data_IF_605463071220
#
_entry.id   IF_605463071220
#
_cell.length_a   1.000
_cell.length_b   1.000
_cell.length_c   1.000
_cell.angle_alpha   90.00
_cell.angle_beta   90.00
_cell.angle_gamma   90.00
#
_symmetry.space_group_name_H-M   'P 1'
#
loop_
_entity.id
_entity.type
_entity.pdbx_description
1 polymer ?
#
# COMPACT_ATOMS: atom_id res chain seq x y z
N UNK A 1 19.67 -11.97 -1.07
CA UNK A 1 18.90 -11.82 -2.47
C UNK A 1 17.53 -11.14 -2.48
N UNK A 2 17.20 -10.65 -3.31
CA UNK A 2 15.99 -9.73 -3.16
C UNK A 2 15.17 -10.93 -4.40
N UNK A 3 13.79 -11.40 -4.18
CA UNK A 3 13.62 -12.26 -4.90
C UNK A 3 12.68 -11.73 -5.74
N UNK A 4 13.00 -12.12 -6.88
CA UNK A 4 11.63 -11.35 -8.09
C UNK A 4 10.03 -12.01 -7.93
N UNK A 5 8.81 -10.94 -7.66
CA UNK A 5 7.59 -11.31 -7.29
C UNK A 5 7.03 -12.19 -7.66
N UNK A 6 7.25 -13.12 -8.77
CA UNK A 6 6.71 -14.39 -8.94
C UNK A 6 7.43 -15.53 -8.92
N UNK A 7 8.04 -15.15 -7.60
CA UNK A 7 8.60 -16.86 -7.25
C UNK A 7 7.64 -17.15 -6.34
N UNK A 8 6.89 -18.65 -5.94
CA UNK A 8 6.03 -19.07 -5.43
C UNK A 8 6.97 -19.40 -3.89
N UNK A 9 5.68 -19.68 -2.78
CA UNK A 9 6.47 -20.37 -1.53
C UNK A 9 7.24 -21.19 -1.80
N UNK A 10 6.67 -22.48 -2.62
CA UNK A 10 7.56 -23.83 -2.55
C UNK A 10 8.95 -23.53 -3.60
N UNK A 11 8.89 -22.65 -4.50
CA UNK A 11 10.39 -21.99 -4.76
C UNK A 11 11.61 -21.14 -4.35
N UNK A 12 10.63 -20.45 -2.74
CA UNK A 12 11.30 -20.12 -1.78
C UNK A 12 12.19 -20.94 -1.11
N UNK A 13 11.34 -21.93 -0.29
CA UNK A 13 11.96 -23.03 0.31
C UNK A 13 12.62 -23.86 -0.75
N UNK A 14 12.73 -24.04 -1.86
CA UNK A 14 13.41 -24.80 -2.71
C UNK A 14 14.84 -24.04 -2.55
N UNK A 15 15.00 -22.62 -2.97
CA UNK A 15 16.10 -21.74 -2.89
C UNK A 15 16.52 -21.39 -1.73
N UNK A 16 16.31 -22.09 -0.06
CA UNK A 16 16.31 -21.50 0.71
C UNK A 16 17.16 -23.19 1.03
N UNK A 17 17.56 -23.81 0.61
CA UNK A 17 17.53 -25.30 0.82
C UNK A 17 18.99 -25.39 -0.03
N UNK A 18 19.19 -24.69 -1.09
CA UNK A 18 20.34 -24.69 -1.79
C UNK A 18 21.03 -23.36 -1.57
N UNK A 19 21.02 -22.54 -0.81
CA UNK A 19 21.80 -21.07 -0.65
C UNK A 19 22.66 -21.39 0.85
N UNK A 20 24.05 -20.84 1.08
CA UNK A 20 24.61 -20.60 2.34
C UNK A 20 23.16 -20.07 3.71
N UNK A 21 23.45 -20.29 4.44
CA UNK A 21 22.77 -20.08 5.38
C UNK A 21 22.60 -19.02 6.28
N UNK A 22 23.84 -18.17 5.84
CA UNK A 22 23.60 -16.99 6.44
C UNK A 22 23.24 -16.06 5.05
N UNK A 23 22.81 -16.54 3.98
CA UNK A 23 22.55 -15.70 3.24
C UNK A 23 21.12 -15.28 3.33
N UNK A 24 20.50 -13.59 3.29
CA UNK A 24 19.25 -13.74 3.25
C UNK A 24 18.91 -13.51 2.36
N UNK A 25 17.30 -13.41 2.27
CA UNK A 25 16.35 -13.56 1.03
C UNK A 25 15.27 -12.88 1.15
N UNK A 26 15.28 -11.57 0.72
CA UNK A 26 14.32 -10.42 0.85
C UNK A 26 13.52 -10.74 -0.51
N UNK A 27 11.74 -10.54 0.34
CA UNK A 27 10.48 -10.59 -0.69
C UNK A 27 9.91 -9.37 -0.65
N UNK A 28 9.06 -9.16 -1.39
CA UNK A 28 8.11 -8.68 -1.60
C UNK A 28 6.68 -8.94 -0.65
N UNK A 29 6.62 -8.27 -0.19
CA UNK A 29 5.32 -8.43 0.65
C UNK A 29 3.54 -7.38 0.45
N UNK A 30 4.23 -6.45 0.22
CA UNK A 30 3.19 -5.58 -0.22
C UNK A 30 3.10 -4.29 -1.21
N UNK A 31 1.90 -4.15 -1.85
CA UNK A 31 2.05 -3.09 -2.83
C UNK A 31 1.46 -3.22 -3.80
N UNK A 32 1.72 -2.39 -5.07
CA UNK A 32 1.76 -2.76 -6.25
C UNK A 32 2.61 -3.37 -6.88
N UNK A 33 1.55 -4.76 -7.56
CA UNK A 33 2.15 -5.72 -8.38
C UNK A 33 2.33 -5.56 -9.94
N UNK A 34 3.34 -5.55 -10.44
CA UNK A 34 3.12 -5.29 -12.30
C UNK A 34 2.81 -6.41 -12.73
N UNK A 35 2.28 -5.98 -14.03
CA UNK A 35 1.59 -6.42 -15.41
C UNK A 35 2.70 -7.41 -16.15
N UNK A 36 3.96 -7.08 -16.27
CA UNK A 36 5.12 -7.89 -16.75
C UNK A 36 5.42 -8.22 -15.31
N UNK A 37 6.72 -9.24 -16.11
CA UNK A 37 7.60 -10.19 -15.58
C UNK A 37 8.63 -8.85 -14.78
N UNK A 38 8.97 -9.21 -13.64
CA UNK A 38 10.22 -8.55 -12.70
C UNK A 38 11.46 -8.17 -13.98
N UNK A 39 11.95 -7.06 -13.86
CA UNK A 39 12.85 -6.77 -14.88
C UNK A 39 12.93 -6.61 -16.80
N UNK A 40 11.23 -7.00 -16.72
CA UNK A 40 11.25 -7.30 -18.30
C UNK A 40 10.43 -6.21 -18.87
N UNK A 41 9.65 -5.17 -18.23
CA UNK A 41 9.07 -3.88 -18.42
C UNK A 41 9.39 -3.14 -19.60
N UNK A 42 9.19 -2.70 -20.83
CA UNK A 42 9.70 -1.18 -21.16
C UNK A 42 8.69 -0.50 -21.75
N UNK A 43 7.50 -0.27 -20.93
CA UNK A 43 6.27 0.57 -21.31
C UNK A 43 6.54 1.79 -20.98
N UNK A 44 6.76 1.55 -19.36
CA UNK A 44 7.43 2.93 -18.84
C UNK A 44 8.75 3.79 -19.86
N UNK A 45 9.44 2.96 -20.36
CA UNK A 45 10.48 3.92 -20.66
C UNK A 45 10.10 4.37 -22.13
N UNK A 46 9.76 3.52 -22.83
CA UNK A 46 8.83 4.09 -24.23
C UNK A 46 7.78 5.36 -24.01
N UNK A 47 6.91 4.93 -23.57
CA UNK A 47 6.18 5.95 -23.00
C UNK A 47 6.64 7.72 -22.31
N UNK A 48 7.23 7.50 -21.64
CA UNK A 48 7.92 8.47 -20.77
C UNK A 48 9.21 8.73 -20.61
N UNK A 49 9.64 7.74 -21.27
CA UNK A 49 11.49 8.15 -20.43
C UNK A 49 11.86 7.45 -19.34
N UNK A 50 11.22 6.44 -18.50
CA UNK A 50 11.36 6.78 -17.32
C UNK A 50 11.76 5.23 -17.36
N UNK A 51 12.99 4.81 -16.44
CA UNK A 51 13.26 3.25 -16.85
C UNK A 51 12.65 2.38 -15.38
N UNK A 52 11.31 1.31 -15.85
CA UNK A 52 10.88 0.79 -14.72
C UNK A 52 12.00 0.05 -14.00
N UNK A 53 12.66 -0.79 -15.35
CA UNK A 53 13.70 -1.69 -14.36
C UNK A 53 14.83 -0.97 -13.87
N UNK A 54 14.69 0.21 -13.11
CA UNK A 54 15.52 1.08 -12.86
C UNK A 54 14.65 1.54 -11.28
N UNK A 55 13.90 1.23 -11.27
CA UNK A 55 12.53 1.83 -9.91
C UNK A 55 11.77 3.19 -10.33
N UNK A 56 12.44 3.74 -11.63
CA UNK A 56 11.51 5.18 -12.32
C UNK A 56 10.38 4.83 -12.83
N UNK A 57 9.03 3.65 -12.72
CA UNK A 57 8.32 3.05 -13.37
C UNK A 57 6.90 4.44 -13.34
N UNK A 58 6.71 5.22 -14.32
CA UNK A 58 5.93 6.37 -14.34
C UNK A 58 4.20 5.31 -14.14
N UNK A 59 4.61 4.00 -13.95
CA UNK A 59 3.04 3.28 -14.09
C UNK A 59 2.28 3.16 -15.14
N UNK A 60 2.29 3.34 -16.08
CA UNK A 60 1.54 3.81 -17.82
C UNK A 60 0.84 2.27 -17.95
N UNK A 61 0.88 1.17 -17.16
CA UNK A 61 -0.11 0.07 -17.49
C UNK A 61 -1.45 0.15 -16.79
N UNK A 62 -1.51 1.27 -16.11
CA UNK A 62 -2.51 1.78 -15.17
C UNK A 62 -3.19 3.13 -15.59
N UNK A 63 -2.82 3.84 -16.54
CA UNK A 63 -3.56 4.44 -17.32
C UNK A 63 -4.68 3.96 -17.94
N UNK A 64 -5.95 5.13 -18.21
CA UNK A 64 -6.96 4.93 -19.17
C UNK A 64 -6.33 4.44 -20.57
N UNK A 65 -6.65 4.05 -21.20
CA UNK A 65 -6.33 4.15 -23.04
C UNK A 65 -7.43 3.41 -23.56
N UNK A 66 -7.47 4.08 -24.64
CA UNK A 66 -8.92 4.13 -26.00
C UNK A 66 -7.75 3.38 -26.80
N UNK A 67 -8.23 2.50 -27.65
CA UNK A 67 -7.70 1.66 -29.04
C UNK A 67 -8.39 2.87 -30.19
N UNK A 68 -7.27 3.18 -30.33
CA UNK A 68 -8.14 3.90 -32.62
C UNK A 68 -7.57 3.26 -33.01
N UNK A 69 -8.03 3.02 -34.24
CA UNK A 69 -7.94 2.30 -35.74
C UNK A 69 -7.51 3.63 -36.70
N UNK A 70 -5.99 3.39 -37.25
CA UNK A 70 -5.63 4.85 -37.92
C UNK A 70 -6.46 5.32 -39.29
N UNK A 71 -7.62 4.05 -39.61
CA UNK A 71 -8.51 4.00 -40.82
C UNK A 71 -9.34 4.94 -40.82
N UNK A 72 -9.91 5.13 -38.79
CA UNK A 72 -11.22 5.51 -38.55
C UNK A 72 -11.15 6.58 -37.33
N UNK A 73 -10.54 7.48 -37.66
CA UNK A 73 -10.31 8.38 -36.86
C UNK A 73 -11.38 8.72 -35.77
N UNK A 74 -11.27 9.12 -35.01
CA UNK A 74 -11.82 9.94 -33.89
C UNK A 74 -13.15 8.98 -33.18
N UNK A 75 -12.74 7.53 -33.83
CA UNK A 75 -14.01 6.46 -32.51
C UNK A 75 -13.09 5.85 -32.34
N UNK A 76 -13.01 5.64 -30.83
CA UNK A 76 -12.19 5.48 -29.55
C UNK A 76 -13.22 4.02 -28.64
N UNK A 77 -11.75 2.92 -29.19
CA UNK A 77 -12.49 1.55 -28.60
C UNK A 77 -12.11 1.44 -26.98
N UNK A 78 -13.15 1.89 -26.15
CA UNK A 78 -12.20 1.71 -24.80
C UNK A 78 -12.25 0.03 -24.79
N UNK A 79 -10.78 -0.20 -24.09
CA UNK A 79 -9.67 -1.24 -23.53
C UNK A 79 -10.17 -1.89 -22.84
N UNK A 80 -10.48 -2.99 -21.98
CA UNK A 80 -11.20 -4.09 -21.30
C UNK A 80 -10.97 -5.36 -21.10
N UNK A 81 -10.90 -6.26 -20.08
CA UNK A 81 -10.94 -7.57 -20.52
C UNK A 81 -12.06 -8.19 -19.97
N UNK A 82 -12.04 -9.58 -20.69
CA UNK A 82 -13.10 -10.42 -20.32
C UNK A 82 -12.68 -11.65 -20.28
N UNK A 83 -13.71 -13.06 -19.85
CA UNK A 83 -12.74 -14.60 -19.88
C UNK A 83 -12.15 -15.20 -21.32
N UNK A 84 -12.03 -13.95 -22.63
CA UNK A 84 -11.60 -14.47 -23.79
C UNK A 84 -10.19 -13.60 -24.11
N UNK A 85 -9.97 -12.48 -23.37
CA UNK A 85 -8.64 -12.28 -23.60
C UNK A 85 -8.46 -10.80 -23.01
N UNK A 86 -6.60 -10.66 -23.17
CA UNK A 86 -6.29 -9.44 -22.05
C UNK A 86 -6.61 -8.36 -22.94
N UNK A 87 -6.78 -6.89 -21.93
CA UNK A 87 -7.06 -5.43 -22.80
C UNK A 87 -6.36 -4.95 -21.62
N UNK A 88 -5.37 -4.11 -21.71
CA UNK A 88 -4.66 -3.58 -20.68
C UNK A 88 -4.97 -3.24 -18.97
N UNK A 89 -4.46 -3.50 -18.14
CA UNK A 89 -3.93 -4.48 -17.34
C UNK A 89 -3.74 -3.83 -15.96
N UNK A 90 -5.24 -4.30 -15.06
CA UNK A 90 -5.25 -3.55 -13.67
C UNK A 90 -4.17 -5.43 -12.77
N UNK A 91 -3.16 -5.06 -12.69
CA UNK A 91 -3.19 -6.44 -11.61
C UNK A 91 -3.97 -5.72 -9.72
N UNK A 92 -3.75 -6.63 -9.18
CA UNK A 92 -4.58 -6.94 -7.60
C UNK A 92 -3.12 -6.02 -7.14
N UNK A 93 -3.10 -5.72 -6.01
CA UNK A 93 -2.14 -5.32 -5.04
C UNK A 93 -2.17 -6.30 -4.56
N UNK A 94 -0.39 -6.33 -3.92
CA UNK A 94 -0.23 -7.65 -3.21
C UNK A 94 -0.34 -7.24 -1.67
N UNK A 95 -0.39 -8.06 -0.68
CA UNK A 95 -0.86 -7.98 0.69
C UNK A 95 -1.02 -9.62 1.00
N UNK A 96 0.54 -9.64 1.82
CA UNK A 96 0.69 -10.67 2.66
C UNK A 96 0.62 -10.62 4.62
N UNK A 97 0.21 -9.70 5.01
CA UNK A 97 -0.12 -9.47 6.24
C UNK A 97 -0.60 -10.48 6.86
N UNK A 98 -1.15 -11.38 6.72
CA UNK A 98 -2.14 -12.24 7.20
C UNK A 98 -0.90 -13.84 6.78
N UNK A 99 -0.29 -13.89 6.26
CA UNK A 99 0.25 -15.18 6.06
C UNK A 99 2.00 -15.02 5.93
N UNK A 100 2.63 -13.78 6.99
CA UNK A 100 3.67 -13.51 7.21
C UNK A 100 4.52 -14.89 7.94
N UNK A 101 4.17 -15.91 8.80
CA UNK A 101 4.20 -17.28 9.02
C UNK A 101 4.53 -18.32 7.97
N UNK A 102 3.84 -18.20 7.09
CA UNK A 102 4.26 -19.10 5.83
C UNK A 102 5.55 -18.54 4.90
N UNK A 103 5.82 -16.96 5.33
CA UNK A 103 6.56 -16.59 4.55
C UNK A 103 8.49 -16.89 5.42
N UNK A 104 8.29 -16.80 6.34
CA UNK A 104 9.04 -17.07 7.68
C UNK A 104 9.71 -18.16 7.91
N UNK A 105 8.30 -19.32 7.70
CA UNK A 105 8.78 -20.74 7.25
C UNK A 105 9.25 -21.19 6.18
N UNK A 106 9.24 -20.34 4.86
CA UNK A 106 10.05 -20.86 4.42
C UNK A 106 11.26 -20.02 4.11
N UNK A 107 11.68 -19.96 4.87
CA UNK A 107 12.73 -19.16 4.96
C UNK A 107 13.60 -17.57 4.72
N UNK A 108 12.74 -16.78 4.33
CA UNK A 108 12.34 -15.05 3.79
C UNK A 108 12.89 -14.71 5.44
N UNK A 109 14.02 -13.79 5.11
CA UNK A 109 14.57 -12.82 6.13
C UNK A 109 13.89 -11.59 6.44
N UNK A 110 14.06 -10.99 5.28
CA UNK A 110 13.48 -9.38 5.13
C UNK A 110 12.16 -9.60 3.88
N UNK A 111 10.99 -8.36 4.45
CA UNK A 111 9.85 -7.78 3.91
C UNK A 111 10.50 -6.64 3.33
N UNK A 112 9.70 -6.79 2.03
CA UNK A 112 9.90 -5.59 1.35
C UNK A 112 8.43 -5.24 0.92
N UNK A 113 8.24 -3.80 1.80
CA UNK A 113 7.08 -2.78 1.15
C UNK A 113 7.19 -1.75 -0.50
N UNK A 114 6.66 -2.24 -1.13
CA UNK A 114 6.43 -1.30 -2.37
C UNK A 114 5.84 -0.13 -1.92
N UNK A 115 6.27 1.07 -1.71
CA UNK A 115 5.97 2.56 -1.41
C UNK A 115 6.83 3.91 -2.36
N UNK A 116 7.54 3.33 -2.92
CA UNK A 116 8.05 4.29 -4.06
C UNK A 116 7.18 5.73 -4.58
N UNK A 117 6.43 5.33 -4.94
CA UNK A 117 5.70 6.11 -6.02
C UNK A 117 3.74 6.85 -4.80
N UNK A 118 4.16 6.14 -3.32
CA UNK A 118 3.02 6.33 -2.40
C UNK A 118 3.50 7.56 -1.35
N UNK A 119 2.41 7.95 -1.01
CA UNK A 119 2.68 9.21 0.12
C UNK A 119 3.28 8.56 1.00
N UNK A 120 3.71 9.39 1.89
CA UNK A 120 4.21 9.06 3.48
C UNK A 120 3.18 8.67 4.49
N UNK A 121 1.81 9.14 4.51
CA UNK A 121 1.01 8.22 5.23
C UNK A 121 0.52 6.41 4.51
N UNK A 122 0.89 6.27 3.32
CA UNK A 122 0.70 4.92 3.15
C UNK A 122 2.03 3.99 3.91
N UNK A 123 3.50 4.93 3.46
CA UNK A 123 4.44 3.88 4.34
C UNK A 123 4.16 4.08 5.54
N UNK A 124 4.10 4.82 6.36
CA UNK A 124 3.79 4.80 7.46
C UNK A 124 2.85 3.96 8.74
N UNK A 125 1.48 3.66 7.77
CA UNK A 125 0.29 3.20 7.79
C UNK A 125 0.92 1.77 7.73
N UNK A 126 1.07 1.89 6.52
CA UNK A 126 1.60 -0.01 6.39
C UNK A 126 3.42 -0.79 6.86
N UNK A 127 4.02 0.68 6.86
CA UNK A 127 5.07 -0.41 7.99
C UNK A 127 4.48 -0.28 9.64
N UNK A 128 3.23 0.41 10.22
CA UNK A 128 3.56 0.03 11.32
C UNK A 128 2.31 -1.06 11.48
N UNK A 129 1.43 -1.32 10.60
CA UNK A 129 0.12 -2.77 9.98
C UNK A 129 1.74 -3.98 10.07
N UNK A 130 2.69 -3.41 9.46
CA UNK A 130 3.37 -4.98 8.99
C UNK A 130 4.26 -4.95 10.54
N UNK A 131 4.77 -4.39 11.03
CA UNK A 131 5.64 -4.32 12.28
C UNK A 131 4.83 -5.11 13.43
N UNK A 132 3.89 -4.50 13.34
CA UNK A 132 2.71 -5.54 14.69
C UNK A 132 2.31 -6.64 14.14
N UNK A 133 1.92 -6.91 13.13
CA UNK A 133 1.86 -8.16 12.45
C UNK A 133 3.05 -9.13 12.85
N UNK A 134 4.05 -8.74 12.44
CA UNK A 134 5.40 -9.54 12.51
C UNK A 134 5.63 -9.87 13.81
N UNK A 135 5.37 -8.82 14.61
CA UNK A 135 5.28 -8.79 16.27
C UNK A 135 4.86 -10.10 17.15
N UNK A 136 3.41 -9.79 16.20
CA UNK A 136 2.71 -11.21 16.73
C UNK A 136 3.42 -12.61 16.14
N UNK A 137 3.19 -12.70 14.84
CA UNK A 137 3.69 -13.26 14.12
C UNK A 137 4.84 -14.17 14.86
N UNK A 138 5.62 -13.20 15.27
CA UNK A 138 7.33 -14.27 16.21
C UNK A 138 6.98 -14.71 17.73
N UNK A 139 5.47 -14.29 17.69
CA UNK A 139 5.27 -14.82 19.35
C UNK A 139 4.28 -15.96 18.79
N UNK A 140 4.13 -16.47 17.63
CA UNK A 140 3.15 -17.39 17.55
C UNK A 140 2.10 -16.99 17.69
N UNK A 141 1.74 -15.22 18.17
CA UNK A 141 0.08 -15.50 17.82
C UNK A 141 -0.33 -14.90 16.63
N UNK A 142 -1.45 -14.35 16.65
CA UNK A 142 -2.35 -13.93 15.26
C UNK A 142 -1.98 -12.70 15.68
N UNK A 143 -2.06 -11.98 14.13
CA UNK A 143 -2.35 -10.29 14.21
C UNK A 143 -3.33 -9.99 14.66
N UNK A 144 -3.10 -8.45 15.36
CA UNK A 144 -4.34 -8.29 15.75
C UNK A 144 -5.32 -7.56 14.91
N UNK A 145 -6.73 -7.86 14.91
CA UNK A 145 -7.47 -7.83 14.03
C UNK A 145 -7.44 -6.10 12.75
N UNK A 146 -7.02 -4.72 14.20
CA UNK A 146 -6.71 -3.74 13.20
C UNK A 146 -5.45 -3.43 12.35
N UNK A 147 -4.58 -4.28 12.16
CA UNK A 147 -3.36 -4.18 11.64
C UNK A 147 -4.02 -4.78 9.83
N UNK A 148 -5.07 -5.49 9.71
CA UNK A 148 -5.41 -5.77 8.57
C UNK A 148 -6.73 -4.22 8.10
N UNK A 149 -7.29 -3.86 8.71
CA UNK A 149 -8.20 -2.83 9.18
C UNK A 149 -7.45 -1.60 8.49
N UNK A 150 -6.27 -1.37 8.93
CA UNK A 150 -5.18 -0.45 8.47
C UNK A 150 -4.80 -0.18 7.14
N UNK A 151 -4.37 -1.57 6.75
CA UNK A 151 -3.96 -1.71 5.58
C UNK A 151 -5.26 -1.22 4.44
N UNK A 152 -6.38 -1.90 4.79
CA UNK A 152 -7.46 -1.64 3.67
C UNK A 152 -8.01 0.03 3.60
N UNK A 153 -7.32 0.92 4.68
CA UNK A 153 -7.72 2.39 4.82
C UNK A 153 -6.98 3.03 3.97
N UNK A 154 -5.96 2.56 3.16
CA UNK A 154 -4.82 3.73 2.50
C UNK A 154 -5.31 2.93 1.22
N UNK A 155 -4.94 4.02 0.26
CA UNK A 155 -4.93 3.98 -1.72
C UNK A 155 -4.49 2.71 -1.69
N UNK A 156 -5.47 1.89 -2.74
CA UNK A 156 -4.72 0.29 -3.20
C UNK A 156 -6.19 -0.18 -3.91
N UNK A 157 -5.85 -1.32 -4.99
CA UNK A 157 -6.32 -2.00 -5.45
C UNK A 157 -6.96 -3.56 -4.61
N UNK A 158 -7.90 -3.76 -4.88
CA UNK A 158 -8.25 -5.56 -4.35
C UNK A 158 -7.01 -6.19 -4.02
N UNK A 159 -6.71 -6.44 -2.60
CA UNK A 159 -5.57 -7.03 -2.96
C UNK A 159 -5.81 -8.70 -3.11
N UNK A 160 -4.68 -9.02 -3.46
CA UNK A 160 -4.07 -10.98 -3.31
C UNK A 160 -2.74 -10.86 -2.30
N UNK A 161 -2.72 -12.36 -2.80
CA UNK A 161 -1.29 -12.83 -2.19
C UNK A 161 -0.50 -12.85 -3.24
N UNK A 162 -0.30 -12.54 -4.44
CA UNK A 162 0.74 -12.47 -5.68
C UNK A 162 0.76 -13.82 -6.08
N UNK A 163 1.68 -13.75 -6.03
CA UNK A 163 2.52 -16.01 -6.69
C UNK A 163 2.94 -16.95 -5.96
N UNK A 164 2.82 -16.59 -4.15
CA UNK A 164 2.98 -16.89 -3.24
C UNK A 164 2.28 -19.03 -3.24
N UNK A 165 0.73 -18.73 -3.39
CA UNK A 165 0.56 -19.94 -3.98
C UNK A 165 -0.46 -20.54 -4.67
N UNK A 166 0.93 -20.08 -5.74
CA UNK A 166 0.94 -20.66 -7.76
C UNK A 166 0.46 -19.13 -8.33
N UNK A 167 0.49 -19.83 -9.20
CA UNK A 167 -0.26 -18.87 -11.13
C UNK A 167 -2.00 -18.74 -10.40
N UNK A 168 -1.84 -17.65 -10.97
CA UNK A 168 -3.28 -16.97 -10.66
C UNK A 168 -4.50 -17.66 -11.47
N UNK A 169 -5.35 -17.91 -10.65
CA UNK A 169 -6.72 -18.89 -11.44
C UNK A 169 -7.46 -18.18 -10.96
N UNK A 170 -8.93 -18.64 -11.35
CA UNK A 170 -10.09 -18.34 -11.19
C UNK A 170 -10.52 -18.46 -10.15
N UNK A 171 -10.10 -17.75 -9.17
CA UNK A 171 -10.94 -17.77 -7.94
C UNK A 171 -11.28 -18.75 -6.61
N UNK A 172 -10.36 -19.66 -6.60
CA UNK A 172 -10.79 -21.07 -5.86
C UNK A 172 -10.34 -21.27 -4.97
N UNK A 173 -9.53 -20.66 -4.23
CA UNK A 173 -8.62 -20.73 -3.32
C UNK A 173 -8.34 -20.31 -1.66
N UNK A 174 -8.90 -19.11 -1.52
CA UNK A 174 -9.73 -19.08 -0.25
C UNK A 174 -10.70 -18.93 0.41
N UNK A 175 -11.31 -18.87 1.52
CA UNK A 175 -12.33 -18.22 2.41
C UNK A 175 -12.89 -17.25 2.65
N UNK A 176 -11.22 -16.12 2.60
CA UNK A 176 -11.83 -14.56 2.97
C UNK A 176 -12.36 -14.17 1.57
N UNK A 177 -13.55 -13.15 1.51
CA UNK A 177 -14.05 -12.56 0.11
C UNK A 177 -12.75 -11.73 -0.13
N UNK A 178 -12.14 -11.00 1.09
CA UNK A 178 -11.21 -9.64 0.56
C UNK A 178 -9.62 -10.01 0.50
N UNK A 179 -9.47 -11.51 0.65
CA UNK A 179 -8.55 -12.07 -0.03
C UNK A 179 -8.28 -12.77 -1.16
N UNK A 180 -7.95 -12.41 -2.26
CA UNK A 180 -8.34 -13.36 -3.34
C UNK A 180 -6.42 -13.85 -3.12
N UNK A 181 -6.53 -15.41 -3.33
CA UNK A 181 -5.34 -16.16 -3.12
C UNK A 181 -4.08 -16.06 -3.90
N UNK A 182 -4.52 -15.36 -5.64
CA UNK A 182 -4.23 -15.84 -7.13
C UNK A 182 -4.31 -14.10 -7.55
N UNK A 183 -2.76 -13.79 -7.61
CA UNK A 183 -2.18 -12.71 -8.44
C UNK A 183 -3.47 -11.93 -9.90
N UNK A 184 -4.88 -12.33 -9.61
CA UNK A 184 -5.46 -11.92 -11.03
C UNK A 184 -6.16 -10.47 -11.45
N UNK A 185 -6.25 -10.16 -12.27
CA UNK A 185 -6.25 -9.24 -12.79
C UNK A 185 -7.70 -8.86 -11.84
N UNK A 186 -7.77 -7.64 -12.02
CA UNK A 186 -9.41 -6.50 -11.30
C UNK A 186 -9.89 -5.57 -12.55
N UNK A 187 -10.89 -5.77 -12.80
CA UNK A 187 -11.67 -5.69 -13.65
C UNK A 187 -12.74 -4.46 -13.90
N UNK A 188 -13.31 -4.14 -12.66
CA UNK A 188 -14.71 -3.66 -12.30
C UNK A 188 -14.07 -1.58 -12.71
N UNK A 189 -13.38 -1.43 -12.23
CA UNK A 189 -12.48 -0.21 -12.39
C UNK A 189 -10.83 0.41 -12.26
N UNK A 190 -10.49 1.18 -13.09
CA UNK A 190 -9.16 1.49 -12.72
C UNK A 190 -8.79 2.27 -11.33
N UNK A 191 -10.07 2.77 -10.70
CA UNK A 191 -9.79 3.45 -9.17
C UNK A 191 -9.18 2.62 -8.29
N UNK A 192 -8.26 3.39 -7.38
CA UNK A 192 -8.03 3.25 -5.81
C UNK A 192 -9.30 3.47 -5.14
N UNK A 193 -9.76 2.33 -4.04
CA UNK A 193 -10.33 2.38 -2.82
C UNK A 193 -9.40 3.64 -2.47
N UNK A 194 -10.29 4.22 -1.53
CA UNK A 194 -9.56 5.86 -0.73
C UNK A 194 -10.83 5.91 0.33
N UNK A 195 -10.83 5.41 1.66
CA UNK A 195 -11.65 5.99 2.74
C UNK A 195 -11.42 7.12 3.56
N UNK A 196 -10.33 7.15 3.26
CA UNK A 196 -9.18 8.44 4.54
C UNK A 196 -8.66 9.15 3.78
N UNK A 197 -8.51 10.72 4.13
CA UNK A 197 -7.47 11.64 4.02
C UNK A 197 -6.65 11.98 4.81
N UNK A 198 -5.35 11.72 3.84
CA UNK A 198 -3.95 12.24 5.13
C UNK A 198 -4.44 13.14 5.04
N UNK A 199 -4.38 13.91 6.68
CA UNK A 199 -4.63 15.84 6.69
C UNK A 199 -3.63 16.48 7.61
N UNK A 200 -2.47 15.68 7.90
CA UNK A 200 -1.70 16.04 8.85
C UNK A 200 -0.53 15.34 8.98
N UNK A 201 0.72 15.89 9.65
CA UNK A 201 1.77 15.04 9.84
C UNK A 201 2.15 16.12 11.50
N UNK A 202 1.81 15.01 12.59
CA UNK A 202 2.08 15.94 13.87
C UNK A 202 4.00 15.76 13.73
N UNK A 203 4.26 17.26 14.44
CA UNK A 203 5.82 17.22 14.73
C UNK A 203 6.07 17.00 15.90
N UNK A 204 5.27 17.32 16.67
CA UNK A 204 5.41 17.25 18.07
C UNK A 204 4.29 17.33 18.85
N UNK A 205 4.81 16.89 20.80
CA UNK A 205 3.69 17.37 20.95
C UNK A 205 4.28 17.68 22.53
N UNK A 206 3.72 18.99 23.38
CA UNK A 206 4.52 19.95 24.12
C UNK A 206 3.04 20.44 25.03
N UNK A 207 3.65 20.12 26.49
CA UNK A 207 2.44 20.89 27.34
C UNK A 207 0.43 20.69 27.37
N UNK A 208 0.55 19.15 26.48
CA UNK A 208 -0.98 19.27 26.41
C UNK A 208 -1.22 19.76 24.45
N UNK A 209 -0.32 19.98 24.22
CA UNK A 209 -1.25 20.19 22.54
C UNK A 209 -0.32 20.24 21.57
N UNK A 210 -0.72 19.72 20.49
CA UNK A 210 -0.31 18.92 19.47
C UNK A 210 0.58 19.89 18.21
N UNK A 211 1.32 19.91 17.82
CA UNK A 211 1.58 20.63 16.60
C UNK A 211 1.72 20.11 16.10
N UNK A 212 1.28 20.35 14.18
CA UNK A 212 1.14 19.77 13.33
C UNK A 212 1.68 20.32 11.98
N UNK A 213 1.90 19.71 10.93
CA UNK A 213 2.29 20.45 9.31
C UNK A 213 0.60 20.07 8.60
N UNK A 214 -0.48 20.44 8.37
CA UNK A 214 -1.08 20.57 7.62
C UNK A 214 -0.52 19.77 6.40
N UNK A 215 -1.44 18.64 5.38
CA UNK A 215 -1.82 18.39 4.56
C UNK A 215 -2.46 18.77 3.51
N UNK A 216 -4.01 18.30 3.45
CA UNK A 216 -5.35 18.51 3.08
C UNK A 216 -5.83 18.58 4.30
N UNK A 217 -7.37 19.52 4.08
CA UNK A 217 -8.64 20.19 4.27
C UNK A 217 -8.71 19.37 5.85
N UNK A 218 -9.26 20.00 6.31
CA UNK A 218 -10.14 19.03 7.52
C UNK A 218 -10.47 20.54 8.63
N UNK A 219 -12.01 19.98 9.15
CA UNK A 219 -12.64 20.43 10.25
C UNK A 219 -12.73 20.25 11.58
N UNK A 220 -12.72 21.11 12.48
CA UNK A 220 -13.39 20.78 14.09
C UNK A 220 -14.63 19.62 14.30
N UNK A 221 -15.46 19.64 13.09
CA UNK A 221 -16.58 18.46 12.75
C UNK A 221 -15.86 16.90 12.58
N UNK A 222 -15.32 16.95 11.55
CA UNK A 222 -14.68 15.80 11.45
C UNK A 222 -13.81 14.97 12.71
N UNK A 223 -13.98 13.65 12.73
CA UNK A 223 -13.12 12.96 13.39
C UNK A 223 -12.32 12.62 12.92
N UNK A 224 -10.89 12.47 13.40
CA UNK A 224 -9.69 12.28 13.30
C UNK A 224 -9.12 11.24 13.84
N UNK A 225 -8.27 10.31 12.90
CA UNK A 225 -7.44 9.27 13.55
C UNK A 225 -5.87 9.85 13.37
N UNK A 226 -5.29 9.57 14.48
CA UNK A 226 -3.75 9.73 15.07
C UNK A 226 -2.94 8.57 14.78
N UNK A 227 -1.55 8.06 14.05
CA UNK A 227 -1.21 7.25 13.72
C UNK A 227 -0.05 7.31 14.38
N UNK A 228 -0.09 6.52 15.56
CA UNK A 228 1.71 6.45 16.21
C UNK A 228 1.92 5.30 16.27
N UNK A 229 3.46 5.47 16.12
CA UNK A 229 4.82 4.29 15.46
C UNK A 229 4.33 2.98 16.74
N UNK A 230 4.36 2.02 16.28
CA UNK A 230 4.01 0.84 16.89
C UNK A 230 3.19 0.44 17.93
N UNK A 231 1.77 1.29 17.36
CA UNK A 231 0.80 1.46 18.37
C UNK A 231 -0.58 1.35 17.55
N UNK A 232 -1.67 0.84 17.98
CA UNK A 232 -3.26 0.60 16.87
C UNK A 232 -3.56 2.28 16.75
N UNK A 233 -3.78 2.73 15.95
CA UNK A 233 -4.52 3.72 15.89
C UNK A 233 -5.23 4.79 16.97
N UNK A 234 -5.30 5.84 17.12
CA UNK A 234 -6.28 6.94 17.97
C UNK A 234 -7.58 7.63 17.12
N UNK A 235 -8.68 6.94 17.31
CA UNK A 235 -9.48 8.22 17.33
C UNK A 235 -9.40 9.19 18.25
N UNK A 236 -9.66 10.36 17.62
CA UNK A 236 -10.59 11.58 18.13
C UNK A 236 -10.99 12.92 17.98
N UNK A 237 -12.02 13.96 18.10
CA UNK A 237 -12.24 14.56 17.48
C UNK A 237 -11.60 15.98 18.35
N UNK A 238 -11.35 16.97 17.71
CA UNK A 238 -10.41 18.35 17.88
C UNK A 238 -11.50 18.98 18.38
N UNK A 239 -11.37 19.51 19.81
CA UNK A 239 -12.96 20.57 20.38
C UNK A 239 -12.32 21.50 20.00
N UNK A 240 -11.03 22.16 19.79
CA UNK A 240 -10.35 23.50 19.38
C UNK A 240 -8.94 23.23 18.63
N UNK A 241 -8.84 24.32 17.61
CA UNK A 241 -7.83 24.14 16.86
C UNK A 241 -7.32 25.82 16.11
N UNK A 242 -5.75 25.89 16.42
CA UNK A 242 -5.36 27.29 15.96
C UNK A 242 -4.09 27.25 15.40
N UNK A 243 -4.32 28.56 14.14
CA UNK A 243 -3.54 28.41 13.36
C UNK A 243 -1.86 28.89 14.27
N UNK A 244 -1.12 29.08 12.74
CA UNK A 244 0.39 29.39 13.50
C UNK A 244 0.99 31.04 14.06
N UNK A 245 -0.71 31.99 14.32
CA UNK A 245 -0.30 33.08 15.00
C UNK A 245 -1.27 33.07 16.09
N UNK A 246 -1.96 32.03 16.66
CA UNK A 246 -2.55 31.97 17.45
C UNK A 246 -3.78 31.58 17.36
N UNK A 247 -4.54 32.53 16.22
CA UNK A 247 -5.97 32.40 16.15
C UNK A 247 -6.73 31.78 16.32
N UNK A 248 -7.41 31.34 16.85
CA UNK A 248 -8.70 29.90 16.86
C UNK A 248 -9.21 29.85 15.42
N UNK A 249 -9.03 28.68 14.77
CA UNK A 249 -10.06 28.60 13.38
C UNK A 249 -10.76 27.03 13.83
N UNK A 250 -12.13 26.99 12.69
CA UNK A 250 -12.70 26.19 12.92
C UNK A 250 -12.36 24.85 11.11
N UNK A 251 -11.70 25.40 10.81
CA UNK A 251 -11.32 25.17 9.27
C UNK A 251 -9.69 25.34 9.03
N UNK A 252 -9.03 23.98 8.82
CA UNK A 252 -7.72 23.75 8.46
C UNK A 252 -8.15 24.13 6.82
N UNK A 253 -7.54 24.84 6.42
CA UNK A 253 -7.56 25.02 4.60
C UNK A 253 -6.11 25.11 3.85
N UNK A 254 -5.37 25.31 4.02
CA UNK A 254 -4.04 25.41 2.96
C UNK A 254 -3.03 24.46 3.79
N UNK A 255 -2.38 24.01 2.48
CA UNK A 255 -1.14 22.93 2.85
C UNK A 255 -0.42 23.38 3.10
N UNK A 256 0.43 23.11 4.35
CA UNK A 256 1.53 22.77 4.51
C UNK A 256 1.61 23.86 5.95
N UNK A 257 0.59 24.43 5.84
CA UNK A 257 0.23 25.38 7.62
C UNK A 257 0.36 24.86 8.98
N UNK A 258 1.65 25.89 9.99
CA UNK A 258 1.29 25.12 11.15
C UNK A 258 0.37 25.55 12.00
N UNK A 259 -0.37 24.48 12.37
CA UNK A 259 -1.08 24.15 13.21
C UNK A 259 -1.11 23.73 14.52
N UNK A 260 -2.28 23.82 15.88
CA UNK A 260 -2.08 23.71 17.02
C UNK A 260 -2.78 23.06 17.70
N UNK A 261 -3.50 22.40 17.71
CA UNK A 261 -4.51 21.21 18.66
C UNK A 261 -4.05 20.89 20.20
N UNK A 262 -4.99 21.19 20.98
CA UNK A 262 -5.43 21.08 22.60
C UNK A 262 -5.74 19.93 22.37
N UNK A 263 -4.99 18.46 23.60
CA UNK A 263 -5.02 17.29 23.22
C UNK A 263 -4.70 16.83 24.76
N UNK A 264 -5.17 15.47 25.15
CA UNK A 264 -4.45 14.82 26.21
C UNK A 264 -3.83 13.86 25.69
N UNK A 265 -4.18 13.51 24.35
CA UNK A 265 -2.94 12.62 23.87
C UNK A 265 -1.89 12.69 23.45
N UNK A 266 -0.99 12.17 24.50
CA UNK A 266 0.56 12.06 24.55
C UNK A 266 1.32 11.02 22.74
N UNK A 267 1.74 11.69 22.39
CA UNK A 267 2.29 11.31 21.27
C UNK A 267 3.93 11.30 21.61
N UNK A 268 4.25 10.04 21.35
CA UNK A 268 6.15 10.08 21.38
C UNK A 268 6.85 10.65 20.72
N UNK A 269 8.09 11.67 21.25
CA UNK A 269 8.72 12.20 19.95
C UNK A 269 9.12 11.30 18.86
N UNK A 270 9.53 11.60 17.62
CA UNK A 270 10.00 11.29 16.33
C UNK A 270 11.78 10.82 16.85
#
# INVERSE_FOLDING_TARGET
>A
VVLAREVGLEDIREIRRRIPADMEIETFVHGAMCVSFSGRCLISEYLTGRGANRGECAQPCRWSYYLMEEKRPNQFFKVFEDERGSYILNSRDMCMIDHLDDLIDAGVTSFKIEGRAKSAYYVALTVNAYRAALDSCLKGEKPPKWVLDEVNKISHRPYSTGFFYGKPTDGSGTQDPNIVTNGGQYFADSGYMRDYDFVGVVDYCEDGVMHLTQRNYFTLSDELELLPPHAEPIIFKPESMFGADGTQIDIARRATEKLSIPTAIVVPPH
#
